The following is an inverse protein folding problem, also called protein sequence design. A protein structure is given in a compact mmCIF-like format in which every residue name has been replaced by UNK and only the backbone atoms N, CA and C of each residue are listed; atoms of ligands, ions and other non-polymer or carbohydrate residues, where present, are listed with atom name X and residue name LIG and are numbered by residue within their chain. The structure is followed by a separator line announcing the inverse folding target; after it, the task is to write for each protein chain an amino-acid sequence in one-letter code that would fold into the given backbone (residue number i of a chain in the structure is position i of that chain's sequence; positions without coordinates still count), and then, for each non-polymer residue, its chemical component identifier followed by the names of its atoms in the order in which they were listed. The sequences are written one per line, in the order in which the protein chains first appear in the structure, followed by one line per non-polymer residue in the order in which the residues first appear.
data_IF_826024258069
#
_entry.id   IF_826024258069
#
_cell.length_a   1.000
_cell.length_b   1.000
_cell.length_c   1.000
_cell.angle_alpha   90.00
_cell.angle_beta   90.00
_cell.angle_gamma   90.00
#
_symmetry.space_group_name_H-M   'P 1'
#
loop_
_entity.id
_entity.type
_entity.pdbx_description
1 polymer ?
#
# COMPACT_ATOMS: atom_id res chain seq x y z
N UNK A 1 4.72 14.85 -33.64
CA UNK A 1 4.03 14.96 -32.67
C UNK A 1 5.04 13.86 -31.80
N UNK A 2 6.19 14.42 -30.99
CA UNK A 2 6.89 13.45 -29.85
C UNK A 2 6.43 12.71 -29.21
N UNK A 3 6.85 11.60 -28.68
CA UNK A 3 6.17 10.56 -28.06
C UNK A 3 5.72 11.10 -26.38
N UNK A 4 5.02 11.23 -25.81
CA UNK A 4 4.54 11.32 -24.28
C UNK A 4 4.75 9.85 -23.80
N UNK A 5 6.44 9.35 -23.72
CA UNK A 5 7.13 7.91 -22.85
C UNK A 5 6.86 8.68 -21.32
N UNK A 6 5.99 9.19 -20.76
CA UNK A 6 5.90 9.68 -19.34
C UNK A 6 5.90 8.54 -18.76
N UNK A 7 7.12 8.71 -17.68
CA UNK A 7 7.34 8.05 -16.96
C UNK A 7 6.16 7.47 -15.40
N UNK A 8 5.16 7.24 -15.88
CA UNK A 8 3.86 6.86 -15.15
C UNK A 8 3.92 5.60 -14.29
N UNK A 9 3.99 5.61 -12.92
CA UNK A 9 3.96 4.40 -12.32
C UNK A 9 2.83 3.92 -12.59
N UNK A 10 2.63 2.82 -12.88
CA UNK A 10 1.38 2.13 -13.57
C UNK A 10 0.79 1.73 -12.26
N UNK A 11 -1.14 2.21 -12.17
CA UNK A 11 -1.82 1.69 -11.20
C UNK A 11 -1.70 0.53 -10.03
N UNK A 12 -1.74 0.80 -8.84
CA UNK A 12 -2.02 -0.47 -8.11
C UNK A 12 -3.31 -0.87 -8.23
N UNK A 13 -3.22 -2.54 -8.69
CA UNK A 13 -4.89 -2.99 -9.16
C UNK A 13 -4.86 -4.03 -8.42
N UNK A 14 -4.04 -4.71 -7.61
CA UNK A 14 -3.89 -5.93 -6.88
C UNK A 14 -3.08 -6.59 -6.61
N UNK A 15 -3.02 -7.90 -6.53
CA UNK A 15 -1.77 -8.95 -6.09
C UNK A 15 -1.06 -8.92 -7.28
N UNK A 16 -1.53 -8.42 -8.26
CA UNK A 16 -0.72 -8.97 -10.27
C UNK A 16 0.64 -7.99 -10.30
N UNK A 17 0.19 -7.07 -9.70
CA UNK A 17 1.20 -5.71 -10.09
C UNK A 17 2.06 -5.27 -8.65
N UNK A 18 1.45 -5.77 -7.70
CA UNK A 18 1.79 -5.33 -6.27
C UNK A 18 3.28 -5.06 -5.77
N UNK A 19 4.00 -6.64 -6.02
CA UNK A 19 5.55 -6.63 -6.64
C UNK A 19 6.20 -5.31 -7.15
N UNK A 20 6.44 -5.62 -8.34
CA UNK A 20 6.69 -4.18 -9.52
C UNK A 20 6.04 -2.90 -8.94
N UNK A 21 5.01 -2.64 -8.25
CA UNK A 21 3.92 -1.14 -8.39
C UNK A 21 4.86 -0.92 -6.96
N UNK A 22 5.24 -1.97 -5.98
CA UNK A 22 5.75 -1.40 -4.61
C UNK A 22 6.99 -0.93 -4.94
N UNK A 23 7.91 -1.75 -5.75
CA UNK A 23 9.63 -1.37 -5.80
C UNK A 23 9.79 -0.42 -6.39
N UNK A 24 8.75 0.25 -7.56
CA UNK A 24 8.47 1.62 -8.04
C UNK A 24 8.09 2.83 -6.81
N UNK A 25 7.42 2.46 -6.49
CA UNK A 25 6.89 3.59 -5.61
C UNK A 25 8.06 3.57 -4.55
N UNK A 26 8.58 2.53 -3.36
CA UNK A 26 9.47 2.58 -2.92
C UNK A 26 10.58 3.37 -3.15
N UNK A 27 11.56 2.84 -4.35
CA UNK A 27 12.54 3.49 -5.35
C UNK A 27 12.14 5.09 -5.29
N UNK A 28 10.92 5.60 -5.91
CA UNK A 28 10.89 6.94 -5.55
C UNK A 28 11.26 7.63 -4.66
N UNK A 29 10.08 7.28 -3.90
CA UNK A 29 9.76 7.93 -2.27
C UNK A 29 11.18 7.82 -1.86
N UNK A 30 12.15 6.80 -1.76
CA UNK A 30 13.86 6.99 -1.27
C UNK A 30 14.35 8.03 -2.25
N UNK A 31 13.77 8.13 -3.76
CA UNK A 31 14.72 8.84 -4.09
C UNK A 31 14.28 10.69 -3.50
N UNK A 32 13.06 10.87 -2.63
CA UNK A 32 12.62 12.07 -2.56
C UNK A 32 12.80 12.61 -1.10
N UNK A 33 13.34 11.06 -0.26
CA UNK A 33 13.83 11.34 1.58
C UNK A 33 12.06 11.20 1.77
N UNK A 34 11.23 10.74 1.23
CA UNK A 34 9.96 10.41 2.15
C UNK A 34 9.80 9.12 2.49
N UNK A 35 10.51 8.05 2.05
CA UNK A 35 10.32 6.81 2.27
C UNK A 35 10.97 6.83 4.18
N UNK A 36 11.36 8.05 4.51
CA UNK A 36 11.27 7.41 6.20
C UNK A 36 9.99 7.86 6.92
N UNK A 37 9.02 8.22 6.00
CA UNK A 37 7.40 8.13 7.16
C UNK A 37 7.09 6.89 7.05
N UNK A 38 7.10 5.67 6.12
CA UNK A 38 6.78 4.95 5.95
C UNK A 38 7.28 3.58 6.26
N UNK A 39 8.98 3.87 6.43
CA UNK A 39 10.09 2.47 6.96
C UNK A 39 9.86 2.54 8.41
N UNK A 40 9.65 1.14 8.77
CA UNK A 40 9.30 0.54 9.92
C UNK A 40 10.07 1.18 11.08
N UNK A 41 11.44 1.10 10.05
CA UNK A 41 12.69 1.32 11.08
C UNK A 41 13.03 2.85 11.41
N UNK A 42 12.75 3.95 11.07
CA UNK A 42 12.23 5.43 10.97
C UNK A 42 11.71 5.48 11.82
N UNK A 43 11.79 6.82 12.68
CA UNK A 43 10.71 7.30 13.91
C UNK A 43 10.04 8.32 13.22
N UNK A 44 10.19 8.97 12.25
CA UNK A 44 9.18 9.75 11.37
C UNK A 44 8.49 8.69 10.86
N UNK A 45 8.38 7.24 10.76
CA UNK A 45 7.07 6.72 10.28
C UNK A 45 5.90 6.58 11.54
N UNK A 46 6.26 7.00 12.94
CA UNK A 46 5.52 7.70 13.88
C UNK A 46 4.63 8.19 13.97
N UNK A 47 3.33 9.25 14.03
CA UNK A 47 3.39 9.93 14.22
C UNK A 47 3.74 10.55 15.69
N UNK A 48 4.48 12.00 15.79
CA UNK A 48 5.07 12.09 17.34
C UNK A 48 3.81 12.37 18.15
N UNK A 49 4.10 11.74 19.22
CA UNK A 49 3.10 12.14 20.25
C UNK A 49 3.94 13.32 21.47
N UNK A 50 2.36 14.28 21.58
CA UNK A 50 3.08 15.62 22.36
C UNK A 50 3.85 15.07 23.43
N UNK A 51 4.26 16.46 24.26
CA UNK A 51 4.77 16.19 25.62
C UNK A 51 3.91 16.27 26.48
N UNK A 52 4.53 15.69 27.42
CA UNK A 52 3.54 15.30 28.37
C UNK A 52 4.16 16.63 29.70
N UNK A 53 3.07 16.62 30.33
CA UNK A 53 3.77 17.54 31.55
C UNK A 53 4.24 17.03 33.22
N UNK A 54 5.23 17.33 33.27
CA UNK A 54 5.99 17.13 34.32
C UNK A 54 5.52 17.35 35.81
N UNK A 55 5.85 16.87 36.84
CA UNK A 55 5.68 16.93 38.14
C UNK A 55 6.38 18.42 38.76
N UNK A 56 6.10 19.55 38.61
CA UNK A 56 6.43 20.76 38.49
C UNK A 56 6.76 21.69 37.61
N UNK A 57 6.22 21.38 36.17
CA UNK A 57 5.75 22.22 35.52
C UNK A 57 4.27 23.46 35.53
N UNK A 58 4.28 24.82 35.58
CA UNK A 58 3.13 25.70 35.28
C UNK A 58 2.75 25.52 33.94
N UNK A 59 1.45 25.23 34.46
CA UNK A 59 0.30 25.27 33.47
C UNK A 59 0.69 26.54 32.16
N UNK A 60 1.42 27.56 32.71
CA UNK A 60 1.80 27.95 31.14
C UNK A 60 3.61 27.47 30.61
N UNK A 61 4.43 27.02 31.23
CA UNK A 61 5.06 26.65 30.38
C UNK A 61 5.09 25.66 29.66
N UNK A 62 3.64 24.58 30.14
CA UNK A 62 3.82 23.60 29.60
C UNK A 62 2.49 23.79 28.02
N UNK A 63 1.64 24.74 27.92
CA UNK A 63 1.16 25.39 27.14
C UNK A 63 1.79 25.96 26.21
N UNK A 64 3.37 26.74 26.52
CA UNK A 64 4.05 27.10 25.46
C UNK A 64 4.57 25.83 24.54
N UNK A 65 5.46 24.81 25.33
CA UNK A 65 6.01 23.79 25.05
C UNK A 65 4.75 22.71 24.01
N UNK A 66 3.81 22.55 24.42
CA UNK A 66 2.54 22.15 23.65
C UNK A 66 2.20 22.93 22.38
N UNK A 67 2.71 24.27 22.51
CA UNK A 67 2.00 25.30 21.23
C UNK A 67 3.57 24.71 20.42
N UNK A 68 4.80 24.99 20.79
CA UNK A 68 5.80 24.95 20.23
C UNK A 68 6.29 23.41 19.47
N UNK A 69 5.59 22.34 20.10
CA UNK A 69 5.72 20.85 19.65
C UNK A 69 4.49 21.22 18.24
N UNK A 70 3.52 21.62 18.66
CA UNK A 70 2.43 21.39 17.37
C UNK A 70 2.92 22.15 16.58
N UNK A 71 3.56 23.61 16.48
CA UNK A 71 4.03 24.45 15.29
C UNK A 71 5.59 23.67 14.78
N UNK A 72 6.08 22.98 15.33
CA UNK A 72 7.67 23.15 15.02
C UNK A 72 7.51 21.12 14.32
N UNK A 73 7.13 20.95 14.96
CA UNK A 73 6.93 19.20 14.89
C UNK A 73 5.61 18.52 14.35
N UNK A 74 4.61 18.67 15.24
CA UNK A 74 3.69 18.31 14.13
C UNK A 74 3.47 18.62 12.68
N UNK A 75 2.78 19.59 12.83
CA UNK A 75 2.49 20.06 11.74
C UNK A 75 3.08 20.33 10.82
N UNK A 76 4.79 19.86 10.37
CA UNK A 76 5.70 19.70 9.52
C UNK A 76 5.54 18.52 9.20
N UNK A 77 5.31 17.75 10.00
CA UNK A 77 4.92 16.09 9.52
C UNK A 77 4.02 15.66 9.28
N UNK A 78 2.55 16.59 9.72
CA UNK A 78 1.45 15.84 8.97
C UNK A 78 1.52 16.58 7.65
N UNK A 79 2.21 17.48 7.61
CA UNK A 79 2.01 17.66 5.92
C UNK A 79 2.98 16.81 5.29
N UNK A 80 4.33 16.53 5.80
CA UNK A 80 5.32 15.25 4.91
C UNK A 80 4.64 13.84 5.12
N UNK A 81 4.08 13.49 5.79
CA UNK A 81 3.05 12.34 6.17
C UNK A 81 1.98 12.53 4.95
N UNK A 82 1.16 13.35 4.51
CA UNK A 82 0.09 13.89 4.04
C UNK A 82 0.63 13.15 2.65
N UNK A 83 1.82 14.52 2.05
CA UNK A 83 2.28 14.17 1.06
C UNK A 83 2.33 12.92 0.49
N UNK A 84 3.40 12.60 1.03
CA UNK A 84 3.69 10.73 0.99
C UNK A 84 2.43 9.83 0.99
N UNK A 85 1.53 9.46 1.70
CA UNK A 85 -0.26 9.49 1.88
C UNK A 85 -0.88 9.80 0.37
N UNK A 86 -0.99 10.85 0.07
CA UNK A 86 -1.62 11.46 -1.45
C UNK A 86 -0.44 10.71 -2.05
N UNK A 87 1.01 10.81 -2.49
CA UNK A 87 1.55 10.07 -3.53
C UNK A 87 1.21 8.76 -3.86
N UNK A 88 0.99 7.66 -2.57
CA UNK A 88 0.70 6.41 -2.21
C UNK A 88 -1.10 6.18 -3.61
N UNK A 89 -1.78 6.99 -2.68
CA UNK A 89 -3.41 7.24 -2.74
C UNK A 89 -3.22 7.31 -4.42
N UNK A 90 -2.97 7.98 -5.13
CA UNK A 90 -2.88 8.74 -6.24
C UNK A 90 -2.52 7.62 -7.40
N UNK A 91 -1.55 6.70 -7.08
CA UNK A 91 -0.99 5.65 -7.69
C UNK A 91 -1.73 4.17 -7.63
N UNK A 92 -2.60 4.43 -6.67
CA UNK A 92 -4.06 3.14 -6.89
C UNK A 92 -4.93 3.39 -7.65
N UNK A 93 -5.25 2.46 -7.82
CA UNK A 93 -6.99 2.57 -8.68
C UNK A 93 -8.31 2.84 -7.82
N UNK A 94 -9.41 3.32 -8.40
CA UNK A 94 -10.42 3.94 -7.24
C UNK A 94 -11.00 3.36 -6.77
N UNK A 95 -10.93 1.92 -6.71
CA UNK A 95 -11.48 1.25 -5.77
C UNK A 95 -10.56 0.81 -4.57
N UNK A 96 -9.36 0.84 -4.75
CA UNK A 96 -8.42 0.57 -3.75
C UNK A 96 -8.02 2.18 -2.71
N UNK A 97 -8.26 3.11 -3.62
CA UNK A 97 -8.51 4.62 -2.86
C UNK A 97 -9.12 4.86 -2.01
N UNK A 98 -10.63 4.06 -2.25
CA UNK A 98 -11.94 4.29 -1.34
C UNK A 98 -11.30 3.31 -0.41
N UNK A 99 -10.87 2.07 -0.18
CA UNK A 99 -10.41 1.54 1.15
C UNK A 99 -9.70 2.22 1.76
N UNK A 100 -8.53 2.87 1.06
CA UNK A 100 -7.40 3.27 1.73
C UNK A 100 -7.65 4.75 2.87
N UNK A 101 -8.58 5.46 1.77
CA UNK A 101 -9.07 6.59 2.42
C UNK A 101 -9.29 6.94 4.06
N UNK A 102 -9.80 5.60 4.49
CA UNK A 102 -10.04 5.79 5.85
C UNK A 102 -8.63 6.02 7.20
N UNK A 103 -7.65 5.66 6.18
CA UNK A 103 -6.78 5.64 6.91
C UNK A 103 -5.90 6.99 7.31
N UNK A 104 -5.31 6.82 8.30
CA UNK A 104 -4.91 8.32 8.79
C UNK A 104 -3.73 8.79 8.30
N UNK A 105 -2.34 7.86 8.59
CA UNK A 105 -0.96 7.95 8.36
C UNK A 105 -0.65 7.05 6.98
N UNK A 106 0.65 8.10 6.25
CA UNK A 106 0.90 7.54 4.95
C UNK A 106 1.55 6.05 5.23
N UNK A 107 2.65 5.77 6.49
CA UNK A 107 2.59 3.73 7.00
C UNK A 107 1.32 3.32 7.27
N UNK A 108 0.07 3.24 7.51
CA UNK A 108 -0.76 2.22 7.67
C UNK A 108 -1.82 1.97 6.24
N UNK A 109 -1.82 3.00 5.76
CA UNK A 109 -1.72 2.85 4.12
C UNK A 109 -0.90 1.90 3.44
N UNK A 110 0.24 2.29 3.99
CA UNK A 110 1.35 1.35 3.48
C UNK A 110 1.25 -0.79 3.56
N UNK A 111 1.42 -0.17 4.91
CA UNK A 111 1.19 -1.82 5.98
C UNK A 111 -0.08 -2.29 5.52
N UNK A 112 -1.32 -1.67 5.15
CA UNK A 112 -2.47 -2.20 4.51
C UNK A 112 -2.15 -3.14 2.98
N UNK A 113 -1.88 -2.10 2.22
CA UNK A 113 -1.41 -2.60 0.83
C UNK A 113 -0.49 -3.64 1.23
N UNK A 114 0.54 -3.92 1.72
CA UNK A 114 1.23 -4.66 2.01
C UNK A 114 0.93 -5.69 2.41
N UNK A 115 -0.04 -6.27 3.49
CA UNK A 115 -0.78 -7.06 4.02
C UNK A 115 -1.80 -7.33 3.15
N UNK A 116 -2.19 -7.04 2.45
CA UNK A 116 -3.21 -7.02 1.09
C UNK A 116 -2.73 -7.94 0.06
N UNK A 117 -1.71 -7.16 -0.54
CA UNK A 117 -1.36 -7.50 -1.60
C UNK A 117 -0.31 -8.05 -2.03
N UNK A 118 0.84 -8.68 -1.06
CA UNK A 118 2.29 -8.98 -1.06
C UNK A 118 2.30 -10.08 -1.65
N UNK A 119 1.50 -11.41 -1.27
CA UNK A 119 1.08 -12.44 -1.74
C UNK A 119 1.52 -13.77 -0.88
N UNK A 120 0.77 -14.61 -0.59
CA UNK A 120 2.07 -15.50 0.14
C UNK A 120 2.26 -16.15 -0.99
N UNK A 121 3.91 -15.97 -1.53
CA UNK A 121 4.91 -16.79 -2.00
C UNK A 121 4.45 -17.46 -3.86
N UNK A 122 5.33 -17.87 -3.92
CA UNK A 122 5.09 -18.74 -5.73
C UNK A 122 4.49 -19.51 -5.38
N UNK A 123 3.47 -20.24 -3.97
CA UNK A 123 3.17 -21.91 -3.88
C UNK A 123 1.39 -21.08 -4.50
N UNK A 124 1.26 -19.83 -4.45
CA UNK A 124 -0.47 -19.94 -4.97
C UNK A 124 -0.45 -20.15 -6.09
N UNK A 125 1.14 -19.34 -7.35
CA UNK A 125 0.60 -19.29 -8.63
C UNK A 125 1.33 -21.06 -8.35
N UNK A 126 2.01 -21.55 -8.19
CA UNK A 126 2.30 -22.68 -8.33
C UNK A 126 0.85 -23.73 -8.40
N UNK A 127 0.14 -23.85 -6.97
CA UNK A 127 -0.93 -24.57 -6.92
C UNK A 127 -2.06 -24.56 -7.63
N UNK A 128 -2.25 -23.24 -8.27
CA UNK A 128 -2.67 -22.82 -9.88
C UNK A 128 -2.52 -23.57 -11.01
N UNK A 129 -1.36 -23.33 -11.12
CA UNK A 129 -0.88 -24.02 -12.40
C UNK A 129 -0.86 -25.11 -11.97
N UNK A 130 -0.36 -26.12 -10.87
CA UNK A 130 -0.44 -27.57 -10.81
C UNK A 130 -1.87 -28.36 -10.93
N UNK A 131 -3.21 -27.38 -10.50
CA UNK A 131 -4.97 -27.63 -10.83
C UNK A 131 -5.17 -27.53 -11.93
N UNK A 132 -4.49 -26.60 -13.18
CA UNK A 132 -4.55 -26.62 -14.10
C UNK A 132 -3.92 -27.30 -15.45
N UNK A 133 -2.86 -28.15 -14.65
CA UNK A 133 -2.03 -29.09 -15.38
C UNK A 133 -2.24 -30.60 -15.05
N UNK A 134 -3.26 -30.70 -13.94
CA UNK A 134 -3.98 -31.74 -13.55
C UNK A 134 -5.48 -32.29 -14.16
N UNK A 135 -5.67 -30.75 -14.97
CA UNK A 135 -6.78 -30.85 -15.82
C UNK A 135 -6.79 -32.13 -16.79
N UNK A 136 -6.36 -33.10 -17.00
CA UNK A 136 -6.06 -33.75 -18.12
C UNK A 136 -7.33 -33.90 -18.71
N UNK A 137 -7.73 -34.06 -20.42
CA UNK A 137 -9.04 -34.41 -21.03
C UNK A 137 -8.95 -35.97 -20.93
N UNK A 138 -9.65 -36.64 -20.72
CA UNK A 138 -9.64 -38.03 -21.00
C UNK A 138 -10.47 -38.66 -22.04
N UNK A 139 -11.01 -37.59 -22.73
CA UNK A 139 -11.74 -37.87 -24.32
C UNK A 139 -12.83 -37.95 -24.39
N UNK A 140 -13.65 -38.31 -22.82
CA UNK A 140 -14.75 -38.30 -23.23
C UNK A 140 -16.01 -37.97 -22.86
N UNK A 141 -15.78 -36.88 -22.38
CA UNK A 141 -16.92 -35.44 -22.85
C UNK A 141 -16.44 -34.27 -22.32
N UNK A 142 -16.37 -33.38 -23.94
CA UNK A 142 -15.65 -32.14 -24.05
C UNK A 142 -16.40 -31.63 -23.14
N UNK A 143 -18.08 -31.32 -23.08
CA UNK A 143 -18.63 -30.12 -22.74
C UNK A 143 -18.42 -30.14 -21.62
N UNK A 144 -18.03 -31.02 -20.49
CA UNK A 144 -17.61 -31.40 -18.66
C UNK A 144 -16.32 -30.76 -18.65
N UNK A 145 -15.23 -31.28 -19.59
CA UNK A 145 -14.43 -30.12 -19.41
C UNK A 145 -14.12 -28.91 -19.24
N UNK A 146 -14.86 -28.70 -20.63
CA UNK A 146 -15.13 -26.84 -21.17
C UNK A 146 -16.09 -26.29 -19.73
N UNK A 147 -16.65 -26.83 -19.36
CA UNK A 147 -17.34 -26.87 -17.73
C UNK A 147 -16.42 -26.59 -16.80
N UNK A 148 -15.52 -27.18 -16.31
CA UNK A 148 -14.93 -26.93 -15.26
C UNK A 148 -13.94 -26.27 -15.43
N UNK A 149 -13.45 -26.25 -16.53
CA UNK A 149 -12.25 -24.92 -16.94
C UNK A 149 -12.72 -23.67 -16.91
N UNK A 150 -14.15 -23.47 -17.31
CA UNK A 150 -14.98 -21.80 -17.15
C UNK A 150 -14.73 -21.85 -15.80
N UNK A 151 -15.23 -23.09 -14.91
CA UNK A 151 -15.54 -22.25 -13.67
C UNK A 151 -14.43 -22.04 -12.93
N UNK A 152 -12.82 -22.62 -13.02
CA UNK A 152 -12.20 -22.62 -12.60
C UNK A 152 -11.36 -20.86 -13.14
N UNK A 153 -11.93 -20.49 -14.29
CA UNK A 153 -11.89 -19.04 -14.47
C UNK A 153 -12.22 -17.93 -14.01
N UNK A 154 -13.85 -18.57 -13.72
CA UNK A 154 -14.80 -17.69 -13.19
C UNK A 154 -14.47 -17.37 -11.63
N UNK A 155 -14.02 -18.23 -11.06
CA UNK A 155 -13.60 -18.14 -9.59
C UNK A 155 -12.68 -16.88 -9.38
N UNK A 156 -11.73 -16.94 -10.64
CA UNK A 156 -10.55 -16.18 -10.27
C UNK A 156 -11.15 -14.67 -11.02
N UNK A 157 -12.24 -14.34 -11.35
CA UNK A 157 -12.67 -12.65 -11.69
C UNK A 157 -13.39 -12.21 -10.42
N UNK A 158 -14.27 -12.62 -9.44
CA UNK A 158 -14.73 -12.02 -8.45
C UNK A 158 -14.46 -12.11 -7.24
N UNK A 159 -13.11 -12.01 -6.85
CA UNK A 159 -12.16 -11.94 -5.73
C UNK A 159 -10.96 -10.92 -5.95
#
# INVERSE_FOLDING_TARGET
MAEESSNKIPKLRGKENYKLWSAIVQKTLKGRGEWIYIDPNAVSSRKPSPPTKEAGDTEAAFNQSLQAFNTSVLAPWEVADAKTASYIIVNCTASIQDIISSYETSKEIWDYLEKQYRSSGTGHRMSTFEEWDSLYFEGKDLEEYCIKYQQSICIHQQG
#
